data_IF_267666596400
#
_entry.id   IF_267666596400
#
_cell.length_a   1.000
_cell.length_b   1.000
_cell.length_c   1.000
_cell.angle_alpha   90.00
_cell.angle_beta   90.00
_cell.angle_gamma   90.00
#
_symmetry.space_group_name_H-M   'P 1'
#
loop_
_entity.id
_entity.type
_entity.pdbx_description
1 polymer ?
#
# COMPACT_ATOMS: atom_id res chain seq x y z
N UNK A 1 23.99 19.38 13.54
CA UNK A 1 23.33 18.76 14.03
C UNK A 1 22.00 19.39 13.33
N UNK A 2 21.45 20.22 12.78
CA UNK A 2 20.28 20.58 12.17
C UNK A 2 20.17 19.84 10.65
N UNK A 3 20.89 20.08 10.29
CA UNK A 3 21.22 18.89 8.79
C UNK A 3 21.19 17.21 8.88
N UNK A 4 21.83 16.42 10.22
CA UNK A 4 21.52 15.20 10.48
C UNK A 4 20.15 15.20 10.86
N UNK A 5 19.34 16.26 11.94
CA UNK A 5 17.70 15.69 12.02
C UNK A 5 16.60 15.76 10.87
N UNK A 6 17.39 16.90 9.60
CA UNK A 6 16.67 17.32 8.50
C UNK A 6 17.00 15.64 7.72
N UNK A 7 18.35 15.37 7.88
CA UNK A 7 18.31 14.04 6.81
C UNK A 7 17.85 13.22 6.97
N UNK A 8 17.16 12.66 8.37
CA UNK A 8 16.85 11.56 9.21
C UNK A 8 15.05 11.46 8.96
N UNK A 9 14.76 13.45 8.92
CA UNK A 9 13.76 13.57 8.42
C UNK A 9 13.21 13.45 7.10
N UNK A 10 13.88 13.34 6.51
CA UNK A 10 13.53 13.46 4.77
C UNK A 10 13.93 11.93 4.36
N UNK A 11 14.15 10.92 4.71
CA UNK A 11 14.33 9.72 5.09
C UNK A 11 13.42 8.54 5.66
N UNK A 12 12.80 9.15 6.84
CA UNK A 12 11.45 8.74 6.95
C UNK A 12 10.58 9.13 6.09
N UNK A 13 10.49 10.69 5.84
CA UNK A 13 9.23 10.93 4.35
C UNK A 13 9.66 9.87 3.54
N UNK A 14 10.35 9.94 3.10
CA UNK A 14 10.86 8.99 1.86
C UNK A 14 10.33 7.73 2.12
N UNK A 15 10.43 6.80 3.37
CA UNK A 15 10.06 5.54 3.09
C UNK A 15 8.42 5.95 4.18
N UNK A 16 7.68 6.66 4.29
CA UNK A 16 6.52 6.89 4.49
C UNK A 16 5.90 6.85 2.98
N UNK A 17 6.48 7.98 2.37
CA UNK A 17 5.62 8.04 0.39
C UNK A 17 5.94 6.62 -0.27
N UNK A 18 6.90 5.83 0.32
CA UNK A 18 6.72 4.53 -0.44
C UNK A 18 5.78 3.50 0.38
N UNK A 19 5.25 3.69 1.56
CA UNK A 19 4.52 2.72 2.12
C UNK A 19 2.68 3.23 1.62
N UNK A 20 2.38 4.73 1.48
CA UNK A 20 1.23 5.08 1.01
C UNK A 20 1.39 4.77 -0.09
N UNK A 21 2.40 4.82 -1.42
CA UNK A 21 2.51 4.41 -2.66
C UNK A 21 1.98 3.35 -3.26
N UNK A 22 2.83 2.19 -2.38
CA UNK A 22 2.31 0.73 -2.60
C UNK A 22 1.43 0.77 -2.24
N UNK A 23 0.41 1.09 -0.73
CA UNK A 23 -1.23 0.54 -0.59
C UNK A 23 -1.60 1.32 -1.14
N UNK A 24 -1.73 2.20 -1.77
CA UNK A 24 -2.62 3.00 -2.60
C UNK A 24 -2.23 2.25 -4.65
N UNK A 25 -1.46 1.50 -4.68
CA UNK A 25 -1.01 1.02 -6.42
C UNK A 25 -1.38 -0.40 -6.27
N UNK A 26 -1.13 -0.95 -4.95
CA UNK A 26 -1.11 -2.53 -5.17
C UNK A 26 -2.70 -2.92 -4.96
N UNK A 27 -3.23 -2.26 -4.70
CA UNK A 27 -5.20 -2.95 -5.28
C UNK A 27 -5.36 -3.12 -6.09
N UNK A 28 -5.06 -2.11 -7.28
CA UNK A 28 -4.98 -1.66 -8.63
C UNK A 28 -4.52 -2.40 -9.85
N UNK A 29 -2.92 -2.60 -9.08
CA UNK A 29 -2.20 -3.80 -10.17
C UNK A 29 -2.86 -4.98 -9.94
N UNK A 30 -3.21 -5.24 -9.01
CA UNK A 30 -4.18 -6.52 -8.93
C UNK A 30 -5.26 -6.55 -9.20
N UNK A 31 -5.90 -5.16 -10.13
CA UNK A 31 -7.12 -5.17 -10.04
C UNK A 31 -7.30 -5.31 -11.87
N UNK A 32 -5.83 -4.91 -12.43
CA UNK A 32 -5.05 -4.91 -13.74
C UNK A 32 -4.94 -6.22 -14.11
N UNK A 33 -4.50 -7.27 -13.03
CA UNK A 33 -4.42 -8.71 -13.17
C UNK A 33 -5.50 -8.99 -13.31
N UNK A 34 -6.89 -9.04 -13.25
CA UNK A 34 -7.98 -9.60 -13.23
C UNK A 34 -8.64 -8.87 -14.45
N UNK A 35 -8.40 -8.09 -15.16
CA UNK A 35 -9.00 -7.61 -15.88
C UNK A 35 -8.22 -8.04 -17.30
N UNK A 36 -6.86 -8.47 -17.31
CA UNK A 36 -6.35 -9.53 -18.06
C UNK A 36 -6.30 -10.65 -17.91
N UNK A 37 -6.61 -11.90 -17.47
CA UNK A 37 -7.22 -12.47 -17.03
C UNK A 37 -8.58 -13.25 -17.54
N UNK A 38 -9.51 -12.27 -17.29
CA UNK A 38 -10.42 -12.16 -17.68
C UNK A 38 -10.76 -12.29 -19.31
N UNK A 39 -9.64 -10.91 -20.00
CA UNK A 39 -9.29 -10.73 -21.24
C UNK A 39 -8.66 -12.55 -21.89
N UNK A 40 -7.60 -12.79 -21.59
CA UNK A 40 -7.43 -14.20 -21.68
C UNK A 40 -8.54 -15.10 -21.81
N UNK A 41 -9.27 -15.38 -20.79
CA UNK A 41 -10.39 -16.40 -20.60
C UNK A 41 -11.20 -15.90 -22.51
N UNK A 42 -11.75 -14.88 -22.52
CA UNK A 42 -12.53 -14.40 -23.68
C UNK A 42 -11.99 -14.43 -24.39
N UNK A 43 -10.93 -14.39 -25.04
CA UNK A 43 -9.93 -14.67 -26.25
C UNK A 43 -9.91 -16.33 -26.77
N UNK A 44 -9.59 -17.17 -25.44
CA UNK A 44 -9.67 -18.81 -25.31
C UNK A 44 -10.69 -19.46 -25.91
N UNK A 45 -12.17 -18.36 -25.24
CA UNK A 45 -13.34 -18.63 -25.60
C UNK A 45 -13.86 -18.05 -26.90
N UNK A 46 -13.20 -17.37 -27.54
CA UNK A 46 -13.46 -16.84 -29.22
C UNK A 46 -12.37 -17.45 -30.01
N UNK A 47 -11.66 -18.13 -29.69
CA UNK A 47 -10.60 -18.88 -30.70
C UNK A 47 -10.96 -20.76 -31.06
N UNK A 48 -11.60 -20.84 -29.85
CA UNK A 48 -12.25 -22.57 -29.48
C UNK A 48 -13.27 -22.73 -30.10
N UNK A 49 -14.34 -21.57 -29.83
CA UNK A 49 -15.72 -21.46 -30.02
C UNK A 49 -16.69 -22.30 -28.95
N UNK A 50 -15.92 -22.65 -27.92
CA UNK A 50 -16.81 -23.60 -27.28
C UNK A 50 -16.18 -22.63 -25.54
N UNK A 51 -17.41 -22.11 -25.20
CA UNK A 51 -17.08 -21.75 -23.49
C UNK A 51 -17.11 -22.87 -22.51
N UNK A 52 -16.12 -23.72 -22.79
CA UNK A 52 -15.89 -24.56 -21.70
C UNK A 52 -15.09 -24.30 -19.88
N UNK A 53 -15.50 -24.76 -18.99
CA UNK A 53 -15.11 -24.80 -17.86
C UNK A 53 -13.68 -24.70 -18.06
N UNK A 54 -13.54 -25.75 -18.08
CA UNK A 54 -11.80 -25.93 -18.01
C UNK A 54 -11.08 -24.65 -18.57
N UNK A 55 -11.41 -24.32 -19.83
CA UNK A 55 -10.51 -23.52 -20.40
C UNK A 55 -10.56 -22.57 -19.52
N UNK A 56 -11.66 -21.94 -18.79
CA UNK A 56 -12.01 -20.46 -18.58
C UNK A 56 -11.41 -20.48 -17.00
N UNK A 57 -11.38 -21.62 -16.14
CA UNK A 57 -10.96 -21.69 -15.18
C UNK A 57 -9.48 -21.33 -14.75
N UNK A 58 -8.58 -21.70 -15.88
CA UNK A 58 -7.31 -21.35 -15.18
C UNK A 58 -7.11 -19.76 -15.54
N UNK A 59 -7.12 -19.09 -16.42
CA UNK A 59 -7.36 -17.72 -16.48
C UNK A 59 -7.92 -17.00 -15.50
N UNK A 60 -8.63 -17.26 -15.37
CA UNK A 60 -10.08 -16.69 -13.95
C UNK A 60 -9.22 -16.65 -13.03
N UNK A 61 -8.78 -18.15 -12.69
CA UNK A 61 -7.88 -18.14 -11.42
C UNK A 61 -6.24 -17.90 -11.18
N UNK A 62 -6.24 -17.96 -12.11
CA UNK A 62 -4.38 -16.47 -12.14
C UNK A 62 -5.24 -15.43 -11.59
N UNK A 63 -5.90 -14.49 -12.49
CA UNK A 63 -6.76 -13.54 -12.16
C UNK A 63 -7.10 -13.20 -10.77
N UNK A 64 -7.65 -13.90 -10.63
CA UNK A 64 -8.03 -14.18 -8.48
C UNK A 64 -7.02 -13.97 -7.93
N UNK A 65 -5.89 -15.09 -7.80
CA UNK A 65 -4.57 -14.86 -7.33
C UNK A 65 -3.92 -13.39 -7.53
N UNK A 66 -4.07 -13.17 -8.79
CA UNK A 66 -3.42 -11.74 -9.05
C UNK A 66 -4.16 -10.31 -7.80
N UNK A 67 -5.26 -10.86 -7.59
CA UNK A 67 -5.92 -9.67 -6.92
C UNK A 67 -5.62 -9.73 -5.45
N UNK A 68 -5.75 -11.33 -5.25
CA UNK A 68 -5.29 -11.89 -3.48
C UNK A 68 -4.22 -11.22 -3.34
N UNK A 69 -3.05 -11.05 -4.31
CA UNK A 69 -1.66 -11.04 -4.19
C UNK A 69 -1.46 -9.59 -3.86
N UNK A 70 -2.17 -8.23 -4.56
CA UNK A 70 -2.11 -7.17 -4.60
C UNK A 70 -2.93 -6.50 -3.34
N UNK A 71 -4.28 -7.33 -2.86
CA UNK A 71 -4.63 -6.92 -1.31
C UNK A 71 -3.69 -7.37 -0.43
N UNK A 72 -3.00 -8.73 -0.08
CA UNK A 72 -2.07 -9.08 0.43
C UNK A 72 -0.39 -8.07 0.63
N UNK A 73 -0.54 -7.27 -0.25
CA UNK A 73 0.71 -6.14 -0.48
C UNK A 73 0.04 -5.08 0.13
N UNK A 74 -1.20 -4.69 -0.20
CA UNK A 74 -1.51 -3.48 0.47
C UNK A 74 -2.03 -3.38 1.25
N UNK A 75 -2.83 -4.44 2.09
CA UNK A 75 -2.91 -4.32 3.50
C UNK A 75 -1.59 -4.27 4.76
N UNK A 76 -0.84 -4.23 4.39
CA UNK A 76 0.30 -4.50 5.45
C UNK A 76 0.64 -3.08 5.02
N UNK A 77 0.97 -2.65 4.19
CA UNK A 77 1.67 -1.37 3.80
C UNK A 77 0.27 -0.30 3.91
N UNK A 78 -0.49 -0.08 3.86
CA UNK A 78 -1.60 0.92 4.34
C UNK A 78 -1.44 0.80 5.67
N UNK A 79 -1.20 -0.82 6.94
CA UNK A 79 -1.59 -0.51 8.20
C UNK A 79 -0.39 0.35 8.55
N UNK A 80 1.09 -0.26 8.15
CA UNK A 80 2.24 -0.08 8.75
C UNK A 80 2.53 1.62 8.38
N UNK A 81 1.64 1.63 6.96
CA UNK A 81 1.83 3.36 6.91
C UNK A 81 0.77 4.48 7.89
N UNK A 82 -0.14 3.61 8.07
CA UNK A 82 -1.16 4.65 9.18
C UNK A 82 -0.81 4.79 10.79
N UNK A 83 0.34 3.64 10.81
CA UNK A 83 0.72 3.39 12.59
C UNK A 83 1.73 4.22 12.64
N UNK A 84 3.05 4.12 11.56
CA UNK A 84 3.85 5.47 11.34
C UNK A 84 3.48 6.51 11.73
N UNK A 85 2.29 7.34 10.70
CA UNK A 85 1.74 8.52 10.92
C UNK A 85 0.97 8.81 11.90
N UNK A 86 0.66 8.09 12.46
CA UNK A 86 -0.07 8.50 14.15
C UNK A 86 0.90 8.06 15.45
N UNK A 87 1.79 7.34 14.85
CA UNK A 87 3.15 7.31 15.82
C UNK A 87 3.93 8.84 15.87
N UNK A 88 3.97 9.29 14.94
CA UNK A 88 4.86 10.63 14.55
C UNK A 88 4.02 11.72 15.08
N UNK A 89 2.89 11.60 15.05
CA UNK A 89 1.97 12.36 15.19
C UNK A 89 1.28 12.43 16.88
N UNK A 90 1.66 11.53 17.87
CA UNK A 90 1.27 10.93 19.24
C UNK A 90 2.92 11.92 19.97
N UNK A 91 4.28 11.30 18.84
CA UNK A 91 5.38 11.87 19.56
C UNK A 91 5.41 13.38 19.50
N UNK A 92 5.41 13.79 18.37
CA UNK A 92 5.43 15.31 18.26
C UNK A 92 4.04 16.10 19.61
N UNK A 93 2.92 15.44 19.63
CA UNK A 93 2.64 16.17 20.63
C UNK A 93 2.70 15.89 21.71
N UNK A 94 3.39 15.12 22.47
CA UNK A 94 4.14 14.88 23.63
C UNK A 94 5.55 15.93 23.53
N UNK A 95 6.34 16.01 22.32
CA UNK A 95 7.34 16.76 22.56
C UNK A 95 7.01 18.30 22.61
N UNK A 96 5.77 18.72 22.12
CA UNK A 96 5.18 20.08 22.62
C UNK A 96 4.46 20.61 23.73
N UNK A 97 4.31 19.23 24.30
CA UNK A 97 3.86 19.21 25.49
C UNK A 97 4.42 19.68 26.71
N UNK A 98 6.10 18.80 26.21
CA UNK A 98 7.02 19.09 27.06
C UNK A 98 7.58 19.98 26.50
N UNK A 99 7.49 20.61 25.72
CA UNK A 99 8.17 22.15 25.17
C UNK A 99 7.41 23.44 26.44
N UNK A 100 6.09 23.37 25.98
CA UNK A 100 5.42 24.06 26.82
C UNK A 100 5.63 24.16 28.31
N UNK A 101 5.67 22.80 29.11
CA UNK A 101 5.70 22.49 30.48
C UNK A 101 7.05 23.05 30.83
N UNK A 102 8.48 22.92 29.91
CA UNK A 102 9.56 23.58 30.25
C UNK A 102 9.43 25.20 29.89
N UNK A 103 8.87 25.92 29.07
CA UNK A 103 8.50 26.89 28.90
C UNK A 103 7.93 27.81 30.33
N UNK A 104 6.62 27.23 30.59
CA UNK A 104 5.89 27.78 31.75
C UNK A 104 7.40 27.72 33.22
N UNK A 105 7.77 26.34 33.75
CA UNK A 105 8.52 26.46 34.16
C UNK A 105 9.91 27.19 34.83
N UNK A 106 10.55 27.87 33.28
CA UNK A 106 11.34 28.67 32.55
C UNK A 106 10.86 29.92 32.65
N UNK A 107 9.79 30.35 33.52
CA UNK A 107 9.48 32.01 32.96
C UNK A 107 9.00 32.20 34.76
#
# INVERSE_FOLDING_TARGET
MKRELDDVAGELESGLTVLASVGSTAPFVGLFGTVWGVYQALVAIGTSGTASMERVAGPVGEALLMTAFGLAVAIPAVLAYNGFVRGNRVLLSRLESRAHALARQGA
#
